data_IF_342538328060
#
_entry.id   IF_342538328060
#
_cell.length_a   1.000
_cell.length_b   1.000
_cell.length_c   1.000
_cell.angle_alpha   90.00
_cell.angle_beta   90.00
_cell.angle_gamma   90.00
#
_symmetry.space_group_name_H-M   'P 1'
#
loop_
_entity.id
_entity.type
_entity.pdbx_description
1 polymer ?
#
# COMPACT_ATOMS: atom_id res chain seq x y z
N UNK A 1 -12.56 5.00 17.03
CA UNK A 1 -11.40 5.11 16.93
C UNK A 1 -10.74 4.24 15.76
N UNK A 2 -10.39 3.58 15.62
CA UNK A 2 -9.68 2.61 14.50
C UNK A 2 -10.01 2.98 13.01
N UNK A 3 -10.95 3.31 12.55
CA UNK A 3 -11.43 3.70 11.29
C UNK A 3 -11.22 5.39 10.81
N UNK A 4 -11.29 5.97 12.47
CA UNK A 4 -10.71 7.52 12.62
C UNK A 4 -9.15 7.56 11.79
N UNK A 5 -8.73 6.92 12.80
CA UNK A 5 -7.24 6.67 12.36
C UNK A 5 -6.35 6.03 11.18
N UNK A 6 -7.29 5.56 9.84
CA UNK A 6 -7.38 5.03 9.23
C UNK A 6 -7.04 5.54 8.03
N UNK A 7 -8.09 6.80 8.59
CA UNK A 7 -8.62 7.69 7.43
C UNK A 7 -7.73 8.45 7.72
N UNK A 8 -7.40 9.16 8.93
CA UNK A 8 -6.74 10.09 9.10
C UNK A 8 -4.97 10.15 8.63
N UNK A 9 -4.75 8.97 8.91
CA UNK A 9 -3.18 8.17 8.13
C UNK A 9 -3.54 8.36 6.69
N UNK A 10 -3.97 7.87 5.88
CA UNK A 10 -4.51 7.97 5.05
C UNK A 10 -4.55 9.14 3.96
N UNK A 11 -5.06 10.00 4.96
CA UNK A 11 -5.35 11.99 4.34
C UNK A 11 -3.60 12.31 4.17
N UNK A 12 -3.30 11.91 5.69
CA UNK A 12 -1.56 12.38 5.52
C UNK A 12 -0.74 12.23 5.25
N UNK A 13 -0.95 10.86 4.89
CA UNK A 13 0.33 9.94 3.94
C UNK A 13 -0.23 10.66 2.44
N UNK A 14 -1.06 10.72 2.07
CA UNK A 14 -1.56 11.40 0.55
C UNK A 14 -0.66 12.63 0.41
N UNK A 15 -1.13 13.78 1.88
CA UNK A 15 -0.58 15.17 1.57
C UNK A 15 0.86 15.35 1.30
N UNK A 16 1.01 14.51 2.40
CA UNK A 16 3.20 14.19 2.22
C UNK A 16 3.40 13.52 0.78
N UNK A 17 3.08 12.29 0.42
CA UNK A 17 3.34 11.84 -0.87
C UNK A 17 3.10 13.04 -1.80
N UNK A 18 2.52 13.90 -1.75
CA UNK A 18 1.74 14.82 -3.14
C UNK A 18 3.14 16.09 -2.81
N UNK A 19 3.25 16.33 -1.32
CA UNK A 19 4.54 17.06 -1.00
C UNK A 19 6.09 16.53 -1.43
N UNK A 20 6.22 15.55 -0.96
CA UNK A 20 7.80 15.42 -1.26
C UNK A 20 7.50 14.82 -2.70
N UNK A 21 6.98 14.55 -3.86
CA UNK A 21 6.87 14.42 -5.11
C UNK A 21 7.10 15.78 -5.53
N UNK A 22 6.10 16.63 -5.24
CA UNK A 22 6.44 18.43 -5.72
C UNK A 22 7.57 18.50 -5.18
N UNK A 23 8.80 18.31 -4.43
CA UNK A 23 9.73 19.20 -4.04
C UNK A 23 10.69 18.54 -4.81
N UNK A 24 10.77 16.97 -4.80
CA UNK A 24 11.60 16.06 -5.49
C UNK A 24 11.25 16.59 -7.18
N UNK A 25 10.48 16.50 -8.31
CA UNK A 25 10.28 17.11 -9.15
C UNK A 25 10.88 18.68 -9.43
N UNK A 26 10.66 19.65 -8.22
CA UNK A 26 11.57 21.01 -8.29
C UNK A 26 12.94 21.00 -8.67
N UNK A 27 13.37 20.33 -7.32
CA UNK A 27 15.02 20.00 -7.21
C UNK A 27 15.50 19.14 -8.09
N UNK A 28 14.69 18.86 -9.15
CA UNK A 28 15.58 18.02 -10.67
C UNK A 28 15.98 16.92 -10.36
N UNK A 29 15.93 16.46 -8.67
CA UNK A 29 16.28 15.13 -8.40
C UNK A 29 15.57 13.73 -8.55
N UNK A 30 14.33 14.12 -8.89
CA UNK A 30 12.72 12.96 -8.82
C UNK A 30 12.69 12.76 -10.18
N UNK A 31 13.09 11.44 -10.72
CA UNK A 31 12.51 10.90 -12.41
C UNK A 31 11.13 10.03 -12.02
N UNK A 32 10.03 10.77 -13.21
CA UNK A 32 9.09 9.98 -13.14
C UNK A 32 9.45 8.70 -13.87
N UNK A 33 8.83 7.75 -13.06
CA UNK A 33 8.93 5.99 -13.53
C UNK A 33 8.09 6.05 -14.84
N UNK A 34 6.57 6.33 -14.53
CA UNK A 34 6.03 6.33 -15.50
C UNK A 34 5.69 6.89 -16.84
N UNK A 35 5.43 6.52 -18.19
CA UNK A 35 6.01 6.48 -18.84
C UNK A 35 5.26 7.17 -19.45
N UNK A 36 4.20 7.39 -19.20
CA UNK A 36 2.44 8.66 -19.55
C UNK A 36 3.11 9.88 -19.22
N UNK A 37 3.39 9.71 -17.60
CA UNK A 37 4.08 11.24 -16.97
C UNK A 37 5.75 11.87 -17.66
N UNK A 38 6.46 10.79 -17.63
CA UNK A 38 8.17 11.04 -17.91
C UNK A 38 8.42 12.47 -18.77
N UNK A 39 6.90 12.99 -19.37
CA UNK A 39 7.19 14.40 -20.37
C UNK A 39 6.90 15.37 -19.78
N UNK A 40 6.51 15.69 -18.89
CA UNK A 40 6.30 17.52 -18.27
C UNK A 40 6.47 17.06 -16.06
N UNK A 41 7.28 18.16 -16.07
CA UNK A 41 7.21 18.35 -14.80
C UNK A 41 5.88 19.22 -14.21
N UNK A 42 5.32 19.51 -15.20
CA UNK A 42 4.17 20.88 -14.91
C UNK A 42 2.67 19.71 -15.16
N UNK A 43 3.12 18.36 -15.35
CA UNK A 43 1.82 17.39 -15.95
C UNK A 43 1.54 16.60 -14.41
N UNK A 44 2.01 16.73 -13.01
CA UNK A 44 0.77 16.56 -12.36
C UNK A 44 -0.90 17.12 -12.56
N UNK A 45 -1.51 15.79 -12.69
CA UNK A 45 -2.72 16.26 -12.91
C UNK A 45 -3.52 15.92 -11.15
N UNK A 46 -3.47 17.17 -10.33
CA UNK A 46 -3.41 17.15 -9.23
C UNK A 46 -5.27 16.70 -9.18
N UNK A 47 -6.23 17.37 -10.20
CA UNK A 47 -6.78 16.91 -10.21
C UNK A 47 -7.93 15.37 -10.11
N UNK A 48 -7.07 14.60 -11.10
CA UNK A 48 -6.70 12.82 -11.46
C UNK A 48 -6.14 12.52 -9.91
N UNK A 49 -5.11 13.13 -9.37
CA UNK A 49 -4.71 12.61 -8.25
C UNK A 49 -5.28 12.59 -6.69
N UNK A 50 -6.29 13.87 -6.65
CA UNK A 50 -7.32 13.75 -5.72
C UNK A 50 -8.66 12.79 -6.11
N UNK A 51 -8.85 12.95 -7.19
CA UNK A 51 -9.90 12.21 -7.57
C UNK A 51 -9.64 10.23 -7.45
N UNK A 52 -8.32 10.10 -7.75
CA UNK A 52 -7.76 8.88 -7.79
C UNK A 52 -7.83 8.40 -6.40
N UNK A 53 -7.11 9.19 -5.31
CA UNK A 53 -7.28 9.16 -3.69
C UNK A 53 -8.49 9.05 -3.14
N UNK A 54 -9.36 9.47 -3.54
CA UNK A 54 -10.73 9.69 -2.88
C UNK A 54 -11.55 8.26 -3.59
N UNK A 55 -11.63 8.05 -4.57
CA UNK A 55 -11.97 6.25 -5.38
C UNK A 55 -11.32 5.54 -4.53
N UNK A 56 -10.20 5.56 -4.11
CA UNK A 56 -9.28 4.70 -3.64
C UNK A 56 -9.58 4.94 -1.77
N UNK A 57 -9.91 5.99 -0.98
CA UNK A 57 -9.80 5.58 -0.07
C UNK A 57 -11.58 5.20 0.64
N UNK A 58 -12.32 5.04 -0.60
CA UNK A 58 -13.77 4.94 0.09
C UNK A 58 -14.41 3.30 0.16
N UNK A 59 -13.54 2.29 -0.56
CA UNK A 59 -13.38 0.78 -1.11
C UNK A 59 -12.92 0.67 0.13
N UNK A 60 -11.46 1.33 0.76
CA UNK A 60 -10.64 0.91 1.66
C UNK A 60 -11.07 0.96 2.96
N UNK A 61 -11.89 2.28 3.28
CA UNK A 61 -12.70 2.16 4.61
C UNK A 61 -13.60 1.28 4.74
N UNK A 62 -14.13 1.30 3.53
CA UNK A 62 -15.47 -0.01 3.49
C UNK A 62 -15.06 -1.52 4.01
N UNK A 63 -13.87 -1.47 3.05
CA UNK A 63 -13.03 -3.18 3.41
C UNK A 63 -12.91 -3.13 4.68
N UNK A 64 -12.21 -2.26 5.32
CA UNK A 64 -11.44 -1.96 6.66
C UNK A 64 -12.72 -2.03 7.93
N UNK A 65 -13.44 -1.30 7.52
CA UNK A 65 -14.51 -0.98 8.87
C UNK A 65 -15.44 -2.12 8.48
N UNK A 66 -15.56 -3.34 7.65
CA UNK A 66 -16.52 -5.01 7.37
C UNK A 66 -15.05 -5.73 8.18
N UNK A 67 -13.93 -5.46 7.91
CA UNK A 67 -13.08 -6.23 8.49
C UNK A 67 -13.21 -6.60 9.80
N UNK A 68 -13.01 -5.11 10.54
CA UNK A 68 -13.15 -4.85 11.86
C UNK A 68 -14.12 -5.21 12.55
N UNK A 69 -15.74 -5.08 11.72
CA UNK A 69 -17.13 -5.42 12.22
C UNK A 69 -16.92 -6.81 12.61
N UNK A 70 -16.33 -7.58 11.56
CA UNK A 70 -16.71 -9.16 11.44
C UNK A 70 -14.92 -10.04 12.10
N UNK A 71 -14.27 -8.98 12.80
CA UNK A 71 -12.98 -9.47 13.58
C UNK A 71 -13.18 -10.85 14.22
N UNK A 72 -14.30 -11.14 15.15
CA UNK A 72 -14.76 -12.14 15.72
C UNK A 72 -14.68 -13.56 14.76
N UNK A 73 -14.77 -13.26 13.73
CA UNK A 73 -14.92 -14.81 12.64
C UNK A 73 -13.39 -14.96 12.24
N UNK A 74 -12.33 -14.52 13.03
CA UNK A 74 -10.86 -14.99 12.65
C UNK A 74 -10.31 -15.68 13.91
N UNK A 75 -9.78 -17.16 13.53
CA UNK A 75 -9.52 -17.98 14.98
C UNK A 75 -7.87 -16.82 15.23
N UNK A 76 -7.59 -17.17 16.71
CA UNK A 76 -6.78 -16.35 17.11
C UNK A 76 -5.99 -17.18 16.75
N UNK A 77 -5.38 -18.52 16.74
CA UNK A 77 -4.21 -19.16 15.98
C UNK A 77 -4.02 -18.54 14.49
N UNK A 78 -4.76 -18.61 13.74
CA UNK A 78 -4.62 -17.65 12.08
C UNK A 78 -3.81 -15.97 12.58
N UNK A 79 -4.49 -15.83 13.80
CA UNK A 79 -4.05 -14.28 14.11
C UNK A 79 -2.49 -14.42 14.35
N UNK A 80 -2.15 -15.63 15.52
CA UNK A 80 -0.65 -15.70 15.70
C UNK A 80 0.45 -16.05 14.93
N UNK A 81 -0.26 -17.11 13.38
CA UNK A 81 0.38 -17.54 12.60
C UNK A 81 0.37 -17.39 11.44
N UNK A 82 0.37 -15.46 11.29
CA UNK A 82 -0.52 -14.34 10.19
C UNK A 82 0.55 -14.45 8.94
N UNK A 83 1.86 -15.16 8.72
CA UNK A 83 2.74 -15.10 7.77
C UNK A 83 2.34 -16.41 7.13
N UNK A 84 1.23 -17.27 7.46
CA UNK A 84 1.22 -18.46 6.80
C UNK A 84 0.46 -18.30 5.97
N UNK A 85 -0.55 -16.81 6.35
CA UNK A 85 -1.87 -16.26 5.28
C UNK A 85 -1.17 -15.21 4.10
N UNK A 86 -0.01 -14.90 3.72
CA UNK A 86 0.77 -14.45 2.88
C UNK A 86 0.20 -14.37 1.58
N UNK A 87 -0.16 -15.59 1.38
CA UNK A 87 -0.83 -16.43 0.30
C UNK A 87 -2.25 -16.01 -0.25
N UNK A 88 -2.54 -15.87 0.94
CA UNK A 88 -4.17 -16.22 1.10
C UNK A 88 -4.70 -14.88 0.32
N UNK A 89 -3.88 -14.28 -0.11
CA UNK A 89 -4.65 -13.50 -1.82
C UNK A 89 -4.75 -14.21 -2.86
N UNK A 90 -4.20 -15.30 -3.36
CA UNK A 90 -4.28 -16.14 -4.55
C UNK A 90 -5.88 -17.01 -4.40
N UNK A 91 -5.91 -17.22 -3.26
CA UNK A 91 -6.70 -17.82 -2.75
C UNK A 91 -8.64 -17.30 -2.27
N UNK A 92 -9.51 -16.84 -3.42
CA UNK A 92 -10.70 -16.73 -2.85
C UNK A 92 -11.56 -17.91 -3.44
N UNK A 93 -11.88 -18.71 -2.57
CA UNK A 93 -13.14 -19.59 -2.25
C UNK A 93 -14.10 -19.16 -1.85
N UNK A 94 -15.21 -18.64 -2.47
CA UNK A 94 -16.64 -18.70 -1.47
C UNK A 94 -17.33 -19.84 -0.81
N UNK A 95 -17.05 -20.56 -1.40
CA UNK A 95 -17.46 -22.22 -0.71
C UNK A 95 -16.78 -22.87 0.56
N UNK A 96 -15.63 -22.11 -0.04
CA UNK A 96 -14.58 -22.76 1.25
C UNK A 96 -14.58 -22.19 3.09
N UNK A 97 -15.22 -22.99 4.21
CA UNK A 97 -15.33 -22.12 5.44
C UNK A 97 -14.18 -21.44 5.64
N UNK A 98 -13.00 -22.23 5.65
CA UNK A 98 -11.60 -21.53 5.96
C UNK A 98 -10.82 -20.76 5.59
N UNK A 99 -12.06 -20.05 4.10
CA UNK A 99 -11.83 -19.13 3.42
C UNK A 99 -12.50 -17.69 3.72
N UNK A 100 -13.57 -18.42 4.47
CA UNK A 100 -14.79 -17.10 4.36
C UNK A 100 -14.26 -16.99 5.80
N UNK A 101 -13.59 -17.29 6.74
CA UNK A 101 -13.02 -16.86 8.39
C UNK A 101 -11.92 -16.53 8.22
N UNK A 102 -10.96 -16.33 7.64
CA UNK A 102 -10.13 -15.49 6.89
C UNK A 102 -9.94 -14.11 6.22
N UNK A 103 -11.85 -13.80 5.68
CA UNK A 103 -12.34 -12.74 4.74
C UNK A 103 -11.92 -11.73 5.65
N UNK A 104 -12.05 -11.23 7.13
CA UNK A 104 -11.86 -9.86 7.61
C UNK A 104 -10.35 -9.81 7.90
N UNK A 105 -9.39 -10.71 7.75
CA UNK A 105 -7.85 -10.88 7.31
C UNK A 105 -7.92 -10.11 5.85
N UNK A 106 -8.24 -10.62 4.77
CA UNK A 106 -7.84 -9.76 3.88
C UNK A 106 -8.27 -8.32 3.86
N UNK A 107 -9.38 -8.39 3.71
CA UNK A 107 -9.98 -6.87 3.91
C UNK A 107 -9.04 -5.74 4.79
N UNK A 108 -8.86 -6.05 5.91
CA UNK A 108 -8.25 -5.45 6.73
C UNK A 108 -6.70 -5.30 6.13
N UNK A 109 -5.79 -6.12 5.26
CA UNK A 109 -4.52 -6.43 4.83
C UNK A 109 -4.94 -5.51 3.57
N UNK A 110 -5.73 -5.10 2.85
CA UNK A 110 -5.88 -4.77 1.42
C UNK A 110 -5.82 -2.78 2.25
N UNK A 111 -6.51 -2.47 2.96
CA UNK A 111 -6.29 -0.99 3.87
C UNK A 111 -4.92 -0.87 4.39
N UNK A 112 -4.25 -1.86 5.00
CA UNK A 112 -3.35 -1.90 5.63
C UNK A 112 -2.28 -1.81 4.12
N UNK A 113 -2.25 -2.45 3.63
CA UNK A 113 -1.18 -2.61 2.10
C UNK A 113 -1.11 -1.23 1.52
N UNK A 114 -1.74 -0.60 1.17
CA UNK A 114 -1.97 0.75 0.72
C UNK A 114 -1.39 2.03 1.84
N UNK A 115 -1.60 1.58 2.82
CA UNK A 115 -0.82 2.54 4.27
C UNK A 115 0.15 2.49 3.94
N UNK A 116 0.61 1.05 3.99
CA UNK A 116 2.30 1.01 4.47
C UNK A 116 2.66 1.46 2.98
N UNK A 117 2.50 1.34 1.76
CA UNK A 117 2.85 1.43 0.24
C UNK A 117 3.06 3.37 0.14
N UNK A 118 1.84 3.95 0.83
CA UNK A 118 2.01 5.52 0.67
C UNK A 118 3.09 5.78 1.25
N UNK A 119 3.47 5.02 2.65
CA UNK A 119 4.58 5.39 3.85
C UNK A 119 5.92 4.98 2.97
N UNK A 120 6.05 3.66 2.12
CA UNK A 120 7.16 3.56 1.77
C UNK A 120 7.68 4.87 0.59
N UNK A 121 6.46 5.24 -0.17
CA UNK A 121 6.48 6.27 -1.34
C UNK A 121 7.12 7.40 -0.65
N UNK A 122 6.50 8.09 0.13
CA UNK A 122 6.93 9.01 1.02
C UNK A 122 8.01 8.76 1.51
N UNK A 123 8.69 8.02 1.93
CA UNK A 123 10.16 7.52 2.69
C UNK A 123 10.95 7.89 1.18
N UNK A 124 10.58 6.90 0.04
CA UNK A 124 11.09 6.78 -1.12
C UNK A 124 11.40 8.70 -1.50
N UNK A 125 10.71 9.23 -1.52
CA UNK A 125 10.51 10.71 -2.26
C UNK A 125 11.51 11.47 -1.40
N UNK A 126 11.13 11.46 0.28
CA UNK A 126 12.62 11.91 1.14
C UNK A 126 14.22 11.68 0.60
N UNK A 127 14.12 10.38 0.73
CA UNK A 127 15.40 10.37 0.57
C UNK A 127 15.87 10.67 -0.88
N UNK A 128 15.06 10.85 -1.87
CA UNK A 128 15.36 11.57 -3.53
C UNK A 128 15.66 13.55 -3.02
N UNK A 129 14.84 13.36 -2.33
CA UNK A 129 15.22 15.00 -1.46
C UNK A 129 16.53 14.91 -0.99
N UNK A 130 16.68 14.12 -0.45
CA UNK A 130 18.33 14.54 0.84
C UNK A 130 19.12 13.97 -0.61
N UNK A 131 19.31 13.74 -1.13
CA UNK A 131 20.29 13.37 -2.46
C UNK A 131 20.35 12.11 -2.75
N UNK A 132 20.05 11.17 -1.98
CA UNK A 132 19.82 9.47 -2.36
C UNK A 132 19.09 8.56 -3.18
N UNK A 133 19.97 7.71 -3.83
CA UNK A 133 18.66 7.07 -4.47
C UNK A 133 17.96 6.48 -3.89
N UNK A 134 16.48 6.51 -4.24
CA UNK A 134 15.52 5.28 -3.28
C UNK A 134 15.04 3.98 -4.39
N UNK A 135 14.88 3.34 -3.24
CA UNK A 135 14.92 2.33 -4.00
C UNK A 135 14.37 1.84 -5.24
N UNK A 136 13.43 2.44 -5.79
CA UNK A 136 12.50 2.34 -7.57
C UNK A 136 13.97 2.74 -8.11
N UNK A 137 14.50 3.79 -7.87
CA UNK A 137 15.78 4.02 -8.58
C UNK A 137 16.87 2.85 -8.82
N UNK A 138 17.30 2.41 -7.54
CA UNK A 138 17.76 1.08 -7.41
C UNK A 138 17.36 0.31 -8.43
N UNK A 139 16.43 -0.07 -8.30
CA UNK A 139 16.06 -0.94 -8.76
C UNK A 139 15.06 -0.79 -10.62
N UNK A 140 14.96 0.11 -10.86
CA UNK A 140 14.89 0.75 -11.96
C UNK A 140 16.50 0.25 -12.41
N UNK A 141 17.20 0.80 -11.95
CA UNK A 141 19.23 0.65 -12.70
C UNK A 141 19.32 -1.14 -12.75
N UNK A 142 18.82 -1.23 -11.75
CA UNK A 142 19.32 -3.17 -11.91
C UNK A 142 18.43 -3.76 -12.60
N UNK A 143 16.92 -3.33 -12.98
CA UNK A 143 16.50 -4.17 -14.69
C UNK A 143 16.56 -3.48 -16.16
N UNK A 144 17.25 -2.03 -16.18
CA UNK A 144 17.41 -1.77 -17.23
C UNK A 144 18.98 -2.42 -17.83
N UNK A 145 19.70 -2.95 -16.90
CA UNK A 145 20.97 -3.53 -16.90
C UNK A 145 20.35 -5.35 -17.01
N UNK A 146 19.44 -5.24 -16.89
CA UNK A 146 18.60 -7.27 -17.49
C UNK A 146 17.77 -6.99 -18.62
N UNK A 147 18.03 -5.75 -19.73
CA UNK A 147 17.15 -5.32 -20.62
C UNK A 147 15.94 -4.78 -20.39
N UNK A 148 15.20 -4.45 -19.50
CA UNK A 148 13.64 -4.33 -19.21
C UNK A 148 13.87 -2.47 -19.28
N UNK A 149 12.78 -2.64 -20.15
CA UNK A 149 12.78 -0.87 -20.77
C UNK A 149 11.12 -0.71 -20.59
N UNK A 150 10.63 0.74 -20.74
CA UNK A 150 9.62 1.09 -20.66
C UNK A 150 8.15 0.70 -19.84
N UNK A 151 7.12 0.31 -20.16
CA UNK A 151 6.10 -0.50 -19.18
C UNK A 151 6.57 -1.36 -17.99
N UNK A 152 7.37 -2.04 -18.93
CA UNK A 152 7.87 -3.67 -17.86
C UNK A 152 8.82 -2.91 -16.52
N UNK A 153 9.49 -2.09 -16.93
CA UNK A 153 10.51 -1.57 -16.25
C UNK A 153 9.68 -0.99 -15.00
N UNK A 154 8.66 -0.31 -15.28
CA UNK A 154 7.35 0.39 -14.18
C UNK A 154 6.82 -0.82 -13.45
N UNK A 155 6.69 -1.65 -13.85
CA UNK A 155 5.35 -2.63 -13.46
C UNK A 155 6.57 -3.57 -12.85
N UNK A 156 7.86 -4.04 -13.00
CA UNK A 156 8.51 -4.85 -11.98
C UNK A 156 8.95 -3.90 -11.07
N UNK A 157 8.75 -2.40 -11.12
CA UNK A 157 9.25 -2.16 -9.89
C UNK A 157 8.00 -1.86 -8.93
N UNK A 158 7.30 -1.36 -9.29
CA UNK A 158 6.09 -1.61 -8.35
C UNK A 158 5.53 -2.72 -8.11
N UNK A 159 5.72 -4.18 -8.68
CA UNK A 159 5.69 -5.33 -8.23
C UNK A 159 6.36 -5.52 -7.01
N UNK A 160 8.32 -5.47 -7.02
CA UNK A 160 8.55 -5.85 -5.84
C UNK A 160 8.93 -5.25 -4.74
N UNK A 161 8.24 -4.01 -5.11
CA UNK A 161 8.03 -2.99 -3.62
C UNK A 161 6.66 -3.16 -3.31
N UNK A 162 5.59 -3.81 -3.81
CA UNK A 162 4.26 -4.16 -3.34
C UNK A 162 4.36 -5.30 -2.40
N UNK A 163 5.18 -6.05 -3.07
CA UNK A 163 5.30 -7.59 -2.09
C UNK A 163 6.10 -7.70 -0.56
N UNK A 164 6.55 -6.73 -0.67
CA UNK A 164 7.21 -6.36 1.42
C UNK A 164 6.15 -5.53 1.92
N UNK A 165 5.58 -4.86 1.14
CA UNK A 165 4.35 -3.81 1.56
C UNK A 165 3.31 -4.92 2.07
N UNK A 166 3.22 -5.42 1.06
CA UNK A 166 2.06 -6.57 1.66
C UNK A 166 1.80 -7.19 2.75
N UNK A 167 3.58 -7.94 2.91
CA UNK A 167 3.97 -8.73 3.95
C UNK A 167 3.50 -8.61 5.16
N UNK A 168 4.18 -6.79 5.67
CA UNK A 168 4.08 -6.26 6.38
C UNK A 168 2.54 -5.63 6.42
N UNK A 169 2.29 -5.62 5.92
CA UNK A 169 0.32 -5.06 6.13
C UNK A 169 -0.86 -6.62 6.55
N UNK A 170 -0.20 -7.41 5.96
CA UNK A 170 -1.19 -9.14 6.93
C UNK A 170 -0.04 -8.73 8.68
N UNK A 171 0.92 -8.85 8.92
CA UNK A 171 1.03 -8.75 9.74
C UNK A 171 0.47 -7.68 10.84
N UNK A 172 0.45 -6.44 9.95
CA UNK A 172 -0.18 -4.95 10.72
C UNK A 172 -1.84 -5.30 10.66
N UNK A 173 -2.44 -5.68 10.05
CA UNK A 173 -3.41 -6.55 9.66
C UNK A 173 -4.35 -7.35 11.05
N UNK A 174 -3.18 -8.74 11.34
CA UNK A 174 -3.24 -9.63 12.38
C UNK A 174 -2.99 -8.78 13.73
N UNK A 175 -2.45 -8.05 13.69
CA UNK A 175 -2.16 -7.13 15.30
C UNK A 175 -3.54 -6.19 15.57
N UNK A 176 -3.98 -5.38 14.33
CA UNK A 176 -4.81 -4.69 14.24
C UNK A 176 -6.21 -5.73 14.84
N UNK A 177 -6.45 -6.42 14.21
CA UNK A 177 -8.04 -7.51 14.60
C UNK A 177 -7.91 -7.66 15.52
N UNK A 178 -6.35 -8.56 15.99
CA UNK A 178 -6.65 -8.97 17.65
C UNK A 178 -6.77 -7.89 18.52
N UNK A 179 -6.40 -6.35 18.31
CA UNK A 179 -7.05 -6.00 19.01
C UNK A 179 -8.00 -5.70 19.17
N UNK A 180 -8.85 -5.31 18.12
CA UNK A 180 -10.26 -5.61 17.86
C UNK A 180 -10.82 -6.64 18.75
N UNK A 181 -10.59 -7.40 18.93
CA UNK A 181 -11.02 -8.83 19.20
C UNK A 181 -10.76 -8.50 20.70
N UNK A 182 -10.09 -7.86 21.29
CA UNK A 182 -9.54 -7.85 22.62
C UNK A 182 -10.49 -6.76 23.12
N UNK A 183 -10.71 -5.40 22.53
CA UNK A 183 -11.61 -4.51 23.29
C UNK A 183 -13.31 -4.49 22.92
N UNK A 184 -13.70 -6.02 22.55
CA UNK A 184 -14.86 -6.32 22.41
C UNK A 184 -14.88 -7.77 23.91
N UNK A 185 -14.27 -7.87 24.51
CA UNK A 185 -14.21 -8.51 25.97
C UNK A 185 -14.49 -7.82 27.09
#
# INVERSE_FOLDING_TARGET
>A
MAILLLVASYIALTAADFATTLIGLRSGNAVELNPAAAHGADNIRIGFLVVANIALLLPLVVAFAVGIVQAHRVPRTALSHWWRHVLDIFYVSPLNDHARQRRPLRLVTAAMTLLVLKLVIVGSNLLVIAGHPNPTTLLAVMWTHAGLEGPALYWAAYGVMIVPCYIAAVGLAAATLKLAQRNRR
#
